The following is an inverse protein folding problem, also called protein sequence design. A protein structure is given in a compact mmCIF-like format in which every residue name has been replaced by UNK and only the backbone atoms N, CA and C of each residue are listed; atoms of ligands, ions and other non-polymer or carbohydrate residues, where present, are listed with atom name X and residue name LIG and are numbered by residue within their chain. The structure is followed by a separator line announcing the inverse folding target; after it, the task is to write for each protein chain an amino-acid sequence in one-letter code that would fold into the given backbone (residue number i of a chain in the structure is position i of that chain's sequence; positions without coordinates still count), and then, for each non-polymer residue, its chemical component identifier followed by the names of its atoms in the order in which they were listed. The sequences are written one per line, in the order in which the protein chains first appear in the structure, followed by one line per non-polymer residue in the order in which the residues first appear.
data_IF_853690096031
#
_entry.id   IF_853690096031
#
_cell.length_a   1.000
_cell.length_b   1.000
_cell.length_c   1.000
_cell.angle_alpha   90.00
_cell.angle_beta   90.00
_cell.angle_gamma   90.00
#
_symmetry.space_group_name_H-M   'P 1'
#
loop_
_entity.id
_entity.type
_entity.pdbx_description
1 polymer ?
#
# COMPACT_ATOMS: atom_id res chain seq x y z
N UNK A 1 1.93 3.01 32.12
CA UNK A 1 2.46 1.61 32.56
C UNK A 1 3.01 0.80 31.43
N UNK A 2 4.35 0.82 30.83
CA UNK A 2 4.90 0.44 30.08
C UNK A 2 4.61 -1.32 30.02
N UNK A 3 3.54 -2.14 29.12
CA UNK A 3 3.60 -3.17 28.98
C UNK A 3 4.80 -4.06 27.56
N UNK A 4 5.53 -4.54 28.13
CA UNK A 4 6.31 -4.84 26.90
C UNK A 4 5.58 -6.44 26.74
N UNK A 5 5.56 -6.65 25.13
CA UNK A 5 5.19 -7.26 24.77
C UNK A 5 6.37 -8.62 23.93
N UNK A 6 5.94 -9.77 25.13
CA UNK A 6 7.07 -10.91 24.98
C UNK A 6 6.42 -12.20 24.31
N UNK A 7 6.27 -12.49 22.75
CA UNK A 7 5.97 -14.00 21.95
C UNK A 7 6.75 -14.91 22.87
N UNK A 8 5.87 -16.22 23.31
CA UNK A 8 6.11 -17.15 23.79
C UNK A 8 6.58 -18.12 22.83
N UNK A 9 7.52 -18.80 22.57
CA UNK A 9 7.86 -19.97 21.59
C UNK A 9 7.03 -21.54 22.18
N UNK A 10 6.38 -21.62 20.80
CA UNK A 10 5.87 -22.95 20.98
C UNK A 10 6.83 -23.97 20.81
N UNK A 11 6.99 -24.83 21.42
CA UNK A 11 8.11 -26.30 21.63
C UNK A 11 7.34 -27.17 20.56
N UNK A 12 8.61 -28.12 19.67
CA UNK A 12 8.48 -28.86 19.14
C UNK A 12 8.68 -30.51 19.49
N UNK A 13 7.49 -31.21 19.28
CA UNK A 13 7.91 -32.67 19.02
C UNK A 13 6.60 -33.77 18.29
N UNK A 14 7.41 -34.62 17.39
CA UNK A 14 7.15 -35.59 17.68
C UNK A 14 6.04 -36.29 16.16
N UNK A 15 6.07 -36.58 14.95
CA UNK A 15 6.57 -37.98 14.45
C UNK A 15 7.67 -38.26 13.12
N UNK A 16 7.86 -39.74 13.76
CA UNK A 16 8.44 -40.59 13.20
C UNK A 16 7.67 -40.93 11.64
N UNK A 17 8.63 -41.67 10.93
CA UNK A 17 8.03 -42.24 9.60
C UNK A 17 7.80 -43.36 9.90
N UNK A 18 6.26 -43.88 9.04
CA UNK A 18 6.01 -45.46 8.48
C UNK A 18 6.72 -45.87 7.40
N UNK A 19 7.59 -46.56 6.99
CA UNK A 19 7.77 -47.33 5.41
C UNK A 19 6.39 -48.46 5.57
N UNK A 20 5.84 -48.35 3.99
CA UNK A 20 5.64 -49.73 3.73
C UNK A 20 5.24 -49.61 2.27
N UNK A 21 6.23 -49.90 1.31
CA UNK A 21 5.72 -49.57 -0.33
C UNK A 21 4.94 -51.62 -0.53
N UNK A 22 4.01 -51.66 -1.35
CA UNK A 22 3.40 -52.56 -1.98
C UNK A 22 3.30 -52.09 -3.37
N UNK A 23 3.32 -52.69 -4.56
CA UNK A 23 3.37 -52.74 -5.43
C UNK A 23 2.11 -53.72 -6.28
N UNK A 24 1.23 -52.73 -6.76
CA UNK A 24 1.08 -53.91 -7.86
C UNK A 24 1.15 -52.83 -9.16
N UNK A 25 1.54 -53.48 -10.28
CA UNK A 25 1.07 -53.13 -11.87
C UNK A 25 -0.48 -53.20 -12.58
N UNK A 26 -0.55 -51.85 -12.99
CA UNK A 26 -1.73 -52.43 -13.89
C UNK A 26 -1.33 -51.65 -15.33
N UNK A 27 -1.95 -52.03 -16.11
CA UNK A 27 -1.60 -52.18 -17.48
C UNK A 27 -1.92 -50.45 -18.57
N UNK A 28 -1.51 -50.01 -19.44
CA UNK A 28 -1.33 -49.36 -19.96
C UNK A 28 -2.33 -49.56 -21.33
N UNK A 29 -3.39 -49.14 -21.69
CA UNK A 29 -3.29 -49.26 -23.34
C UNK A 29 -3.16 -48.04 -24.19
N UNK A 30 -2.74 -48.15 -24.66
CA UNK A 30 -2.43 -47.32 -26.68
C UNK A 30 -3.55 -46.74 -27.59
N UNK A 31 -4.26 -45.68 -27.35
CA UNK A 31 -4.98 -45.37 -28.42
C UNK A 31 -4.49 -43.45 -28.63
N UNK A 32 -4.42 -43.40 -30.36
CA UNK A 32 -4.47 -41.94 -30.74
C UNK A 32 -5.54 -41.70 -30.93
N UNK A 33 -5.54 -40.29 -30.57
CA UNK A 33 -6.18 -39.14 -31.54
C UNK A 33 -5.60 -37.85 -31.79
N UNK A 34 -5.16 -37.34 -32.68
CA UNK A 34 -4.63 -35.92 -32.83
C UNK A 34 -5.75 -35.20 -32.76
N UNK A 35 -5.96 -34.12 -31.78
CA UNK A 35 -7.09 -33.19 -32.24
C UNK A 35 -6.43 -31.79 -32.86
N UNK A 36 -7.10 -31.15 -33.64
CA UNK A 36 -6.64 -30.12 -35.04
C UNK A 36 -6.79 -28.88 -34.52
N UNK A 37 -5.71 -28.06 -34.50
CA UNK A 37 -5.32 -26.93 -34.56
C UNK A 37 -6.76 -25.86 -34.86
N UNK A 38 -7.02 -24.93 -33.93
CA UNK A 38 -7.94 -24.07 -34.48
C UNK A 38 -7.20 -22.68 -34.98
N UNK A 39 -7.37 -21.64 -36.05
CA UNK A 39 -6.80 -20.59 -36.58
C UNK A 39 -6.68 -19.39 -35.56
N UNK A 40 -5.89 -18.80 -35.52
CA UNK A 40 -5.26 -17.14 -34.49
C UNK A 40 -6.08 -16.62 -36.04
N UNK A 41 -7.20 -15.50 -35.62
CA UNK A 41 -7.52 -14.64 -36.25
C UNK A 41 -6.92 -13.51 -36.04
N UNK A 42 -5.94 -13.35 -37.21
CA UNK A 42 -5.30 -12.20 -37.52
C UNK A 42 -5.92 -11.03 -37.67
N UNK A 43 -6.53 -9.84 -36.89
CA UNK A 43 -7.36 -8.36 -36.87
C UNK A 43 -5.88 -7.06 -37.42
N UNK A 44 -5.84 -6.92 -38.45
CA UNK A 44 -5.69 -6.11 -39.08
C UNK A 44 -5.01 -4.48 -38.75
N UNK A 45 -3.58 -4.48 -38.53
CA UNK A 45 -2.98 -3.11 -38.61
C UNK A 45 -3.47 -2.58 -39.83
N UNK A 46 -4.06 -1.54 -39.53
CA UNK A 46 -4.66 -0.28 -40.88
C UNK A 46 -3.67 0.60 -40.70
N UNK A 47 -2.70 0.84 -40.94
CA UNK A 47 -1.36 2.05 -41.63
C UNK A 47 -2.71 3.16 -42.02
N UNK A 48 -2.38 4.66 -41.39
CA UNK A 48 -2.95 5.97 -41.53
C UNK A 48 -1.47 6.83 -41.26
N UNK A 49 -0.96 6.81 -42.52
CA UNK A 49 -0.18 7.79 -42.74
C UNK A 49 -0.57 8.99 -42.91
N UNK A 50 -0.62 9.96 -42.31
CA UNK A 50 -1.15 11.88 -42.39
C UNK A 50 -0.08 12.46 -42.32
N UNK A 51 1.02 12.73 -43.33
CA UNK A 51 1.77 13.98 -43.47
C UNK A 51 1.31 15.23 -43.82
N UNK A 52 1.21 16.10 -42.71
CA UNK A 52 0.97 17.57 -43.02
C UNK A 52 1.98 18.51 -42.91
N UNK A 53 2.41 19.28 -43.57
CA UNK A 53 3.73 19.92 -44.09
C UNK A 53 4.21 21.33 -42.94
N UNK A 54 5.34 21.87 -42.81
CA UNK A 54 5.80 22.41 -42.44
C UNK A 54 5.06 24.04 -42.97
N UNK A 55 4.77 24.95 -42.02
CA UNK A 55 5.47 26.70 -42.62
C UNK A 55 5.73 27.43 -41.56
N UNK A 56 6.63 27.56 -41.54
CA UNK A 56 7.34 28.44 -40.86
C UNK A 56 7.39 29.88 -41.05
N UNK A 57 6.82 30.95 -40.26
CA UNK A 57 7.22 32.51 -40.75
C UNK A 57 7.73 32.87 -39.29
N UNK A 58 8.38 33.50 -39.47
CA UNK A 58 9.31 34.50 -38.31
C UNK A 58 8.55 36.24 -38.73
N UNK A 59 8.28 36.54 -37.31
CA UNK A 59 8.27 38.28 -37.35
C UNK A 59 8.53 38.38 -35.75
N UNK A 60 9.83 39.11 -35.02
CA UNK A 60 9.54 39.60 -34.24
C UNK A 60 9.49 40.95 -34.01
N UNK A 61 9.46 41.48 -32.41
CA UNK A 61 9.39 42.86 -31.76
C UNK A 61 8.75 44.37 -32.27
N UNK A 62 8.01 44.75 -31.42
CA UNK A 62 8.43 45.46 -30.31
C UNK A 62 7.83 46.46 -30.36
N UNK A 63 6.77 47.18 -28.73
CA UNK A 63 7.03 48.46 -28.31
C UNK A 63 6.87 47.99 -26.60
N UNK A 64 7.77 48.84 -25.61
CA UNK A 64 7.83 49.16 -24.47
C UNK A 64 7.25 50.20 -24.70
N UNK A 65 6.19 50.32 -23.57
CA UNK A 65 5.94 52.02 -23.11
C UNK A 65 5.32 52.10 -21.37
N UNK A 66 6.20 53.20 -20.85
CA UNK A 66 6.17 53.44 -19.61
C UNK A 66 5.16 54.23 -19.14
N UNK A 67 4.79 54.21 -18.13
CA UNK A 67 3.92 55.22 -17.07
C UNK A 67 3.10 54.42 -16.02
N UNK A 68 3.27 55.45 -14.70
CA UNK A 68 3.83 56.63 -14.06
C UNK A 68 3.14 56.14 -13.01
N UNK A 69 4.20 56.31 -11.88
CA UNK A 69 3.70 56.52 -10.18
C UNK A 69 2.59 56.94 -9.75
N UNK A 70 1.36 56.78 -9.26
CA UNK A 70 0.60 57.45 -8.08
C UNK A 70 1.08 56.60 -6.85
N UNK A 71 1.45 57.70 -5.75
CA UNK A 71 1.86 57.45 -4.60
C UNK A 71 0.46 58.39 -3.86
N UNK A 72 -0.35 57.67 -3.03
CA UNK A 72 -1.02 58.45 -1.60
C UNK A 72 -0.21 57.88 -0.40
N UNK A 73 0.36 58.96 0.34
CA UNK A 73 0.74 58.98 1.32
C UNK A 73 -0.40 58.58 2.31
N UNK A 74 0.10 58.15 4.11
CA UNK A 74 -1.01 57.13 4.43
C UNK A 74 -1.68 58.28 5.71
N UNK A 75 -3.13 58.19 5.79
CA UNK A 75 -4.21 58.40 6.70
C UNK A 75 -3.51 57.59 8.01
N UNK A 76 -3.34 58.30 8.91
CA UNK A 76 -3.48 57.64 10.22
C UNK A 76 -4.54 57.96 10.93
N UNK A 77 -5.15 56.78 11.43
CA UNK A 77 -6.56 56.18 12.01
C UNK A 77 -7.08 55.05 12.40
N UNK A 78 -6.47 54.93 13.97
CA UNK A 78 -7.24 54.42 14.58
C UNK A 78 -7.34 52.38 14.58
N UNK A 79 -6.29 52.25 15.37
CA UNK A 79 -6.14 50.40 16.38
C UNK A 79 -7.56 50.18 16.73
N UNK A 80 -7.97 49.17 16.12
CA UNK A 80 -8.86 48.17 16.83
C UNK A 80 -8.50 47.01 17.46
N UNK A 81 -8.74 46.29 18.45
CA UNK A 81 -8.21 45.33 18.84
C UNK A 81 -8.36 43.70 17.75
N UNK A 82 -7.26 43.16 17.48
CA UNK A 82 -7.20 42.04 16.16
C UNK A 82 -8.31 40.53 17.23
N UNK A 83 -9.23 40.21 16.60
CA UNK A 83 -9.37 38.88 17.23
C UNK A 83 -8.16 38.00 17.50
N UNK A 84 -7.89 37.82 18.93
CA UNK A 84 -7.39 36.18 19.55
C UNK A 84 -7.71 35.14 18.83
N UNK A 85 -6.89 34.52 17.80
CA UNK A 85 -7.68 33.07 17.40
C UNK A 85 -7.11 32.80 15.61
N UNK A 86 -5.89 33.13 15.40
CA UNK A 86 -5.37 32.10 13.92
C UNK A 86 -6.16 30.40 14.14
N UNK A 87 -7.07 30.10 13.68
CA UNK A 87 -6.93 28.42 13.66
C UNK A 87 -5.55 27.98 13.55
N UNK A 88 -4.69 27.06 14.05
CA UNK A 88 -3.51 26.05 13.65
C UNK A 88 -3.96 25.58 11.95
N UNK A 89 -2.94 26.44 11.45
CA UNK A 89 -2.93 26.21 10.26
C UNK A 89 -2.81 23.55 10.43
N UNK A 90 -3.96 23.22 10.51
CA UNK A 90 -3.55 21.39 10.05
C UNK A 90 -2.72 21.63 8.91
N UNK A 91 -1.52 21.47 9.08
CA UNK A 91 -0.85 21.02 7.90
C UNK A 91 -1.10 20.32 7.20
N UNK A 92 -1.62 20.11 6.02
CA UNK A 92 -2.40 19.09 5.07
C UNK A 92 -1.25 18.02 5.73
N UNK A 93 -1.42 16.67 5.74
CA UNK A 93 -0.70 15.72 5.25
C UNK A 93 -0.09 15.93 4.11
N UNK A 94 1.86 15.52 4.37
CA UNK A 94 2.48 15.45 2.70
C UNK A 94 2.12 14.31 2.18
N UNK A 95 1.56 14.67 0.73
CA UNK A 95 1.24 13.68 -0.03
C UNK A 95 1.86 12.66 -0.14
N UNK A 96 1.83 11.72 0.37
CA UNK A 96 3.04 10.27 0.08
C UNK A 96 3.21 9.79 -1.48
N UNK A 97 2.49 10.48 -2.40
CA UNK A 97 2.23 10.06 -3.87
C UNK A 97 3.01 11.29 -4.65
N UNK A 98 4.20 10.64 -5.12
CA UNK A 98 4.97 11.31 -6.19
C UNK A 98 4.89 11.40 -7.65
N UNK A 99 5.13 11.90 -8.62
CA UNK A 99 5.01 11.38 -9.80
C UNK A 99 6.96 11.22 -10.13
N UNK A 100 6.88 10.32 -11.55
CA UNK A 100 8.17 10.03 -11.95
C UNK A 100 8.98 11.73 -12.64
N UNK A 101 8.09 12.31 -12.85
CA UNK A 101 8.85 13.98 -13.11
C UNK A 101 9.36 14.70 -11.89
N UNK A 102 9.10 14.52 -10.22
CA UNK A 102 9.39 14.63 -9.22
C UNK A 102 10.40 14.10 -8.86
N UNK A 103 10.59 12.53 -9.08
CA UNK A 103 11.51 12.12 -9.18
C UNK A 103 13.03 12.01 -10.06
N UNK A 104 13.14 12.44 -11.23
CA UNK A 104 13.50 13.01 -12.28
C UNK A 104 15.05 14.54 -11.95
N UNK A 105 13.88 15.44 -11.96
CA UNK A 105 14.40 16.57 -11.07
C UNK A 105 14.92 16.48 -9.69
N UNK A 106 15.15 15.37 -8.86
CA UNK A 106 15.57 15.45 -7.23
C UNK A 106 16.46 13.98 -6.88
N UNK A 107 16.24 13.16 -8.09
CA UNK A 107 17.06 11.98 -7.98
C UNK A 107 18.31 11.78 -8.25
N UNK A 108 19.31 13.17 -8.22
CA UNK A 108 21.02 13.29 -7.98
C UNK A 108 20.96 14.51 -6.87
N UNK A 109 19.64 14.68 -5.81
CA UNK A 109 19.94 15.15 -4.22
C UNK A 109 20.41 14.43 -3.51
N UNK A 110 21.24 14.76 -2.98
CA UNK A 110 21.86 14.21 -1.92
C UNK A 110 20.61 13.27 -0.80
N UNK A 111 20.21 14.17 -0.42
CA UNK A 111 19.02 13.54 0.81
C UNK A 111 18.04 12.65 0.13
N UNK A 112 17.96 12.49 -0.58
CA UNK A 112 16.72 11.46 -1.63
C UNK A 112 17.23 10.33 -1.79
N UNK A 113 16.33 9.52 -1.23
CA UNK A 113 17.07 8.29 -1.20
C UNK A 113 16.20 6.92 -2.50
N UNK A 114 16.62 6.43 -3.21
CA UNK A 114 15.44 5.50 -3.99
C UNK A 114 15.29 4.45 -3.39
N UNK A 115 14.38 3.58 -3.15
CA UNK A 115 14.30 1.89 -2.74
C UNK A 115 12.97 1.52 -3.65
N UNK A 116 13.65 -0.12 -3.87
CA UNK A 116 12.86 -0.67 -4.76
C UNK A 116 12.46 -1.83 -3.65
N UNK A 117 11.25 -1.79 -2.89
CA UNK A 117 10.78 -2.95 -2.64
C UNK A 117 10.28 -4.56 -3.21
N UNK A 118 11.51 -4.95 -2.52
CA UNK A 118 11.63 -6.84 -3.50
C UNK A 118 11.13 -7.75 -2.46
N UNK A 119 9.89 -8.85 -3.29
CA UNK A 119 9.69 -9.73 -2.25
C UNK A 119 10.47 -10.88 -2.94
N UNK A 120 11.20 -10.75 -3.86
CA UNK A 120 11.65 -11.99 -4.46
C UNK A 120 13.15 -11.85 -4.92
N UNK A 121 14.19 -12.04 -4.70
CA UNK A 121 15.64 -11.53 -5.36
C UNK A 121 15.52 -11.83 -6.63
N UNK A 122 15.88 -10.84 -7.15
CA UNK A 122 16.60 -10.93 -8.47
C UNK A 122 15.89 -10.29 -9.57
N UNK A 123 14.43 -9.22 -9.05
CA UNK A 123 14.16 -8.17 -9.82
C UNK A 123 14.83 -6.88 -9.72
N UNK A 124 15.38 -6.82 -8.80
CA UNK A 124 16.09 -5.47 -8.76
C UNK A 124 17.57 -5.61 -9.74
N UNK A 125 18.19 -6.71 -9.96
CA UNK A 125 19.14 -7.11 -10.30
C UNK A 125 18.91 -7.06 -12.27
N UNK A 126 17.69 -7.56 -12.48
CA UNK A 126 17.01 -7.32 -13.76
C UNK A 126 17.04 -5.72 -14.40
N UNK A 127 16.26 -4.77 -13.70
CA UNK A 127 16.07 -3.71 -13.97
C UNK A 127 16.02 -2.74 -13.07
N UNK A 128 16.08 -2.04 -12.44
CA UNK A 128 15.85 -0.78 -11.37
C UNK A 128 16.39 0.98 -11.92
N UNK A 129 15.88 1.23 -11.06
CA UNK A 129 15.93 2.85 -11.01
C UNK A 129 17.54 3.41 -10.51
N UNK A 130 18.11 4.02 -11.75
CA UNK A 130 19.64 3.85 -11.03
C UNK A 130 19.72 4.58 -9.90
N UNK A 131 20.98 4.17 -9.14
CA UNK A 131 21.06 4.48 -7.35
C UNK A 131 19.74 4.64 -6.29
N UNK A 132 18.61 3.32 -6.89
CA UNK A 132 17.79 2.94 -6.10
C UNK A 132 18.63 1.44 -5.49
N UNK A 133 18.26 1.60 -4.45
CA UNK A 133 19.01 0.15 -3.22
C UNK A 133 17.34 -0.82 -2.78
N UNK A 134 17.63 -2.06 -3.30
CA UNK A 134 16.73 -3.00 -2.47
C UNK A 134 16.45 -2.86 -1.29
N UNK A 135 15.51 -2.85 -0.55
CA UNK A 135 14.31 -3.43 0.67
C UNK A 135 14.04 -4.44 0.29
N UNK A 136 14.19 -6.00 1.07
CA UNK A 136 13.66 -7.28 1.05
C UNK A 136 12.31 -6.84 2.06
N UNK A 137 11.14 -7.56 1.34
CA UNK A 137 10.36 -8.14 2.47
C UNK A 137 9.86 -8.64 3.86
N UNK A 138 11.24 -9.79 3.77
CA UNK A 138 11.51 -10.28 4.68
C UNK A 138 12.59 -9.58 5.54
N UNK A 139 13.00 -8.23 5.18
CA UNK A 139 13.96 -7.50 6.13
C UNK A 139 12.55 -6.72 7.15
N UNK A 140 11.46 -6.58 6.91
CA UNK A 140 10.84 -5.45 7.02
C UNK A 140 9.15 -6.44 7.81
N UNK A 141 8.88 -7.35 7.10
CA UNK A 141 7.85 -8.47 7.80
C UNK A 141 8.47 -9.98 7.79
N UNK A 142 7.62 -10.66 8.64
CA UNK A 142 7.57 -12.12 8.71
C UNK A 142 7.45 -12.92 7.52
N UNK A 143 8.08 -13.13 6.37
CA UNK A 143 7.28 -14.09 5.70
C UNK A 143 7.52 -15.59 6.19
N UNK A 144 6.31 -15.55 6.90
CA UNK A 144 6.02 -17.54 7.25
C UNK A 144 6.10 -18.59 6.66
N UNK A 145 5.96 -20.00 6.63
CA UNK A 145 5.50 -20.96 6.13
C UNK A 145 4.57 -20.92 5.18
N UNK A 146 4.50 -20.72 3.79
CA UNK A 146 3.62 -20.61 2.51
C UNK A 146 2.54 -19.33 2.66
N UNK A 147 3.01 -18.06 2.92
CA UNK A 147 3.09 -17.23 2.82
C UNK A 147 2.32 -16.06 3.06
N UNK A 148 1.16 -17.46 4.24
CA UNK A 148 0.44 -16.43 4.90
C UNK A 148 0.52 -15.84 6.49
N UNK A 149 1.35 -15.23 6.63
CA UNK A 149 2.24 -14.15 7.47
C UNK A 149 2.63 -13.14 7.06
N UNK A 150 2.40 -12.14 7.91
CA UNK A 150 2.95 -10.90 6.98
C UNK A 150 3.24 -10.06 7.85
N UNK A 151 2.87 -10.03 8.85
CA UNK A 151 3.14 -9.67 10.09
C UNK A 151 4.63 -8.17 10.59
N UNK A 152 4.23 -6.96 10.47
CA UNK A 152 5.81 -6.03 10.37
C UNK A 152 6.83 -7.44 12.04
N UNK A 153 8.03 -6.66 11.25
CA UNK A 153 9.22 -7.14 12.30
C UNK A 153 8.86 -6.24 13.20
N UNK A 154 9.94 -6.17 14.28
CA UNK A 154 9.96 -5.35 15.55
C UNK A 154 10.60 -4.15 14.84
N UNK A 155 10.30 -3.05 15.53
CA UNK A 155 10.63 -1.57 14.43
C UNK A 155 12.35 -1.02 15.05
N UNK A 156 13.06 -2.19 16.16
CA UNK A 156 14.59 -2.12 16.03
C UNK A 156 15.30 -2.76 14.48
N UNK A 157 14.39 -3.60 14.21
CA UNK A 157 15.22 -5.04 12.97
C UNK A 157 14.74 -4.31 12.36
N UNK A 158 13.55 -3.53 11.61
CA UNK A 158 13.07 -2.83 10.82
C UNK A 158 13.53 -1.15 10.44
N UNK A 159 14.46 -0.36 11.63
CA UNK A 159 15.07 0.41 11.59
C UNK A 159 16.69 -0.26 11.11
N UNK A 160 16.99 -1.14 11.28
CA UNK A 160 18.39 -1.71 10.99
C UNK A 160 18.65 -1.89 9.65
N UNK A 161 17.53 -2.95 9.37
CA UNK A 161 17.09 -2.70 7.98
C UNK A 161 17.21 -1.93 6.57
N UNK A 162 16.67 -0.66 7.10
CA UNK A 162 16.79 0.69 6.79
C UNK A 162 17.79 1.28 7.15
N UNK A 163 18.72 1.39 8.10
CA UNK A 163 20.04 1.81 8.19
C UNK A 163 21.36 0.99 7.07
N UNK A 164 20.80 -0.40 7.13
CA UNK A 164 21.87 -1.17 5.80
C UNK A 164 21.64 -0.58 4.55
N UNK A 165 20.01 -0.07 4.20
CA UNK A 165 19.94 0.16 3.12
C UNK A 165 20.35 2.00 3.01
N UNK A 166 21.07 2.25 3.83
CA UNK A 166 21.77 4.03 3.84
C UNK A 166 20.92 4.85 4.00
N UNK A 167 19.52 4.92 4.69
CA UNK A 167 18.86 5.47 4.96
C UNK A 167 18.64 6.48 6.27
N UNK A 168 18.68 7.74 6.12
CA UNK A 168 19.47 8.19 7.18
C UNK A 168 18.49 9.16 7.69
N UNK A 169 18.34 10.59 8.96
CA UNK A 169 17.18 10.52 9.41
C UNK A 169 17.19 12.28 8.84
N UNK A 170 17.85 12.45 7.98
CA UNK A 170 17.02 13.62 7.00
C UNK A 170 16.99 13.29 5.81
N UNK A 171 16.79 11.93 5.14
CA UNK A 171 16.29 11.87 3.93
C UNK A 171 15.09 11.69 3.13
N UNK A 172 14.79 12.06 2.20
CA UNK A 172 13.41 12.08 1.31
C UNK A 172 13.60 10.54 0.90
N UNK A 173 12.57 9.67 1.11
CA UNK A 173 12.68 7.93 0.72
C UNK A 173 11.85 8.24 -0.44
N UNK A 174 12.03 7.73 -1.39
CA UNK A 174 11.14 7.30 -2.53
C UNK A 174 11.00 5.76 -2.66
N UNK A 175 9.83 5.13 -2.74
CA UNK A 175 9.88 3.65 -2.48
C UNK A 175 8.65 3.54 -4.10
N UNK A 176 9.61 2.27 -4.82
CA UNK A 176 8.52 1.40 -5.89
C UNK A 176 8.61 0.06 -5.54
N UNK A 177 7.97 -0.72 -6.52
CA UNK A 177 8.03 -1.84 -6.50
C UNK A 177 7.18 -2.68 -7.63
N UNK A 178 7.15 -3.90 -7.87
CA UNK A 178 6.86 -4.35 -8.63
C UNK A 178 4.73 -4.37 -8.47
N UNK A 179 4.60 -4.28 -7.59
CA UNK A 179 2.99 -3.76 -7.05
C UNK A 179 2.68 -2.86 -5.87
N UNK A 180 1.52 -2.30 -6.22
CA UNK A 180 0.83 -1.10 -5.07
C UNK A 180 0.87 -1.88 -3.84
N UNK A 181 0.58 -3.09 -3.55
CA UNK A 181 0.25 -4.01 -1.96
C UNK A 181 1.29 -4.06 -1.73
N UNK A 182 2.85 -4.22 -2.53
CA UNK A 182 4.59 -4.45 -1.66
C UNK A 182 4.46 -3.11 -1.74
N UNK A 183 3.97 -1.85 -2.47
CA UNK A 183 5.29 -0.58 -2.67
C UNK A 183 4.15 -0.13 -1.33
N UNK A 184 2.83 0.24 -0.81
CA UNK A 184 2.39 0.39 -0.24
C UNK A 184 2.76 -0.16 1.52
N UNK A 185 2.69 -1.43 1.64
CA UNK A 185 3.28 -2.00 2.42
C UNK A 185 4.85 -1.37 3.28
N UNK A 186 5.57 -1.46 2.22
CA UNK A 186 6.16 -0.71 2.39
C UNK A 186 6.48 0.88 3.07
N UNK A 187 5.98 1.65 2.26
CA UNK A 187 5.29 3.16 2.70
C UNK A 187 4.68 3.10 3.93
N UNK A 188 4.18 2.04 4.53
CA UNK A 188 3.36 2.03 5.90
C UNK A 188 4.31 1.42 7.37
N UNK A 189 5.40 0.99 6.87
CA UNK A 189 6.35 0.33 7.58
C UNK A 189 7.12 1.51 7.92
N UNK A 190 7.67 2.56 6.88
CA UNK A 190 7.85 3.98 7.07
C UNK A 190 6.67 4.66 7.93
N UNK A 191 5.82 4.93 7.61
CA UNK A 191 4.76 5.45 8.69
C UNK A 191 4.58 5.15 10.09
N UNK A 192 4.74 3.90 10.22
CA UNK A 192 5.13 2.80 11.84
C UNK A 192 5.83 3.15 12.28
N UNK A 193 7.40 3.74 11.63
CA UNK A 193 8.14 4.42 12.57
C UNK A 193 8.41 5.73 12.71
N UNK A 194 7.40 6.36 12.18
CA UNK A 194 7.01 7.79 12.62
C UNK A 194 7.78 8.96 11.29
N UNK A 195 8.20 8.06 10.21
CA UNK A 195 9.05 8.21 9.03
C UNK A 195 8.13 8.43 8.10
N UNK A 196 6.71 8.01 7.83
CA UNK A 196 5.21 8.65 7.35
C UNK A 196 5.42 9.78 6.17
N UNK A 197 6.07 11.03 6.79
CA UNK A 197 6.15 12.86 6.51
C UNK A 197 6.99 12.64 5.30
N UNK A 198 8.62 11.97 5.17
CA UNK A 198 9.55 12.21 4.32
C UNK A 198 9.53 10.99 3.66
N UNK A 199 8.73 9.79 3.55
CA UNK A 199 8.54 8.56 3.16
C UNK A 199 7.51 8.86 1.89
N UNK A 200 7.72 8.78 -0.02
CA UNK A 200 7.01 8.71 -0.74
C UNK A 200 6.81 7.47 -1.45
N UNK A 201 5.81 7.38 -2.25
CA UNK A 201 5.56 6.26 -3.04
C UNK A 201 5.48 7.14 -4.63
N UNK A 202 6.37 6.83 -5.59
CA UNK A 202 6.33 6.36 -6.95
C UNK A 202 5.54 6.29 -7.22
N UNK A 203 4.31 7.21 -7.99
CA UNK A 203 2.53 6.83 -8.50
C UNK A 203 3.10 6.19 -9.84
N UNK A 204 2.83 4.69 -10.02
CA UNK A 204 2.93 4.13 -11.35
C UNK A 204 4.11 3.33 -11.24
N UNK A 205 5.42 3.83 -10.44
CA UNK A 205 6.22 2.30 -10.14
C UNK A 205 7.61 2.93 -11.29
N UNK A 206 8.10 1.47 -11.76
CA UNK A 206 9.62 1.43 -12.47
C UNK A 206 8.59 1.94 -14.02
N UNK A 207 7.28 1.50 -14.58
CA UNK A 207 7.02 1.91 -16.07
C UNK A 207 6.40 3.02 -16.07
N UNK A 208 5.62 3.82 -15.09
CA UNK A 208 6.10 5.49 -14.68
C UNK A 208 7.13 5.75 -14.76
N UNK A 209 8.27 5.58 -13.92
CA UNK A 209 9.79 6.06 -14.66
C UNK A 209 9.79 6.22 -16.06
N UNK A 210 9.83 4.75 -16.49
CA UNK A 210 10.43 4.46 -18.30
C UNK A 210 9.08 5.36 -19.19
N UNK A 211 8.16 5.63 -18.81
CA UNK A 211 7.51 6.11 -19.56
C UNK A 211 7.58 7.90 -19.74
N UNK A 212 8.11 8.20 -18.39
CA UNK A 212 9.01 9.64 -18.36
C UNK A 212 10.21 9.74 -18.94
N UNK A 213 10.80 9.18 -19.69
CA UNK A 213 12.31 8.83 -20.16
C UNK A 213 13.13 8.55 -19.14
N UNK A 214 12.84 8.13 -18.34
CA UNK A 214 13.51 7.73 -16.94
C UNK A 214 14.94 6.35 -17.35
N UNK A 215 16.51 6.46 -17.08
CA UNK A 215 17.34 5.35 -17.13
C UNK A 215 17.15 4.51 -16.64
N UNK A 216 17.37 3.42 -17.38
CA UNK A 216 17.26 1.98 -15.84
C UNK A 216 19.14 1.51 -15.87
N UNK A 217 18.73 0.77 -14.69
CA UNK A 217 20.08 0.40 -14.27
C UNK A 217 20.20 -1.27 -14.41
N UNK A 218 20.97 -1.76 -14.14
CA UNK A 218 20.72 -3.34 -13.97
C UNK A 218 22.21 -3.75 -13.74
N UNK A 219 22.22 -4.97 -12.56
CA UNK A 219 23.21 -5.46 -11.83
C UNK A 219 22.89 -5.85 -10.37
N UNK A 220 23.81 -6.29 -9.53
CA UNK A 220 23.70 -6.12 -8.79
C UNK A 220 23.58 -4.62 -7.41
N UNK A 221 22.90 -4.94 -6.30
CA UNK A 221 22.77 -3.44 -5.22
C UNK A 221 24.41 -2.83 -5.50
N UNK A 222 24.23 -1.34 -5.47
CA UNK A 222 25.66 -0.90 -5.28
C UNK A 222 26.10 -0.86 -3.40
N UNK A 223 27.28 -0.94 -3.17
CA UNK A 223 27.75 -0.72 -1.72
C UNK A 223 27.17 0.33 -1.05
N UNK A 224 25.96 0.51 -0.30
CA UNK A 224 26.34 2.35 0.38
C UNK A 224 26.55 2.23 1.92
N UNK A 225 27.54 3.27 2.47
CA UNK A 225 27.21 3.69 3.96
C UNK A 225 25.98 3.17 4.50
N UNK A 226 25.96 2.86 5.54
CA UNK A 226 24.99 2.71 6.66
C UNK A 226 24.43 3.98 6.83
N UNK A 227 22.92 3.39 7.49
CA UNK A 227 22.39 5.20 7.73
C UNK A 227 22.26 5.04 8.79
N UNK A 228 21.50 6.41 9.43
CA UNK A 228 21.52 6.54 10.87
C UNK A 228 20.12 7.16 11.47
N UNK A 229 19.20 6.23 10.34
CA UNK A 229 17.78 6.85 10.87
C UNK A 229 17.31 6.18 12.18
N UNK A 230 16.60 6.49 12.79
CA UNK A 230 16.19 6.61 14.54
C UNK A 230 14.86 6.25 14.08
N UNK A 231 13.96 5.34 14.97
CA UNK A 231 12.62 5.16 14.77
C UNK A 231 11.56 5.71 16.04
N UNK A 232 10.65 6.55 15.72
CA UNK A 232 9.61 7.06 16.61
C UNK A 232 8.49 5.89 16.51
N UNK A 233 8.85 4.41 17.32
CA UNK A 233 8.13 4.11 17.18
C UNK A 233 6.26 4.30 17.13
N UNK A 234 5.49 4.17 16.32
CA UNK A 234 3.85 5.05 16.94
C UNK A 234 3.44 3.83 17.12
N UNK A 235 2.74 3.99 18.79
CA UNK A 235 2.88 3.19 19.33
C UNK A 235 0.68 3.37 18.98
N UNK A 236 0.31 4.01 18.55
CA UNK A 236 -0.94 4.17 18.50
C UNK A 236 -1.69 3.80 16.88
N UNK A 237 -0.18 2.91 16.35
CA UNK A 237 -0.47 2.96 14.76
C UNK A 237 -1.32 1.68 14.43
N UNK A 238 -1.32 0.31 15.23
CA UNK A 238 -1.74 -0.53 15.52
C UNK A 238 -2.95 -0.78 16.19
N UNK A 239 -4.04 -1.67 16.07
CA UNK A 239 -4.79 -1.99 16.57
C UNK A 239 -4.80 -3.64 17.26
N UNK A 240 -5.47 -4.19 17.95
CA UNK A 240 -5.71 -5.76 18.26
C UNK A 240 -7.00 -6.18 18.14
N UNK A 241 -7.36 -7.37 17.76
CA UNK A 241 -8.03 -7.49 17.76
C UNK A 241 -9.27 -7.48 19.06
N UNK A 242 -8.80 -7.77 20.29
CA UNK A 242 -9.68 -7.69 21.41
C UNK A 242 -9.80 -6.09 21.60
N UNK A 243 -8.91 -4.99 20.98
CA UNK A 243 -9.78 -3.92 20.86
C UNK A 243 -10.77 -3.09 19.92
N UNK A 244 -10.73 -4.16 18.93
CA UNK A 244 -12.31 -4.11 18.00
C UNK A 244 -12.81 -4.51 18.26
N UNK A 245 -12.88 -6.06 18.90
CA UNK A 245 -14.02 -6.62 19.55
C UNK A 245 -14.71 -5.67 20.37
N UNK A 246 -13.96 -4.92 21.19
CA UNK A 246 -14.46 -4.23 22.68
C UNK A 246 -14.84 -3.09 21.97
N UNK A 247 -15.05 -2.80 20.72
CA UNK A 247 -16.24 -1.97 20.09
C UNK A 247 -16.69 -2.12 19.00
N UNK A 248 -17.32 -3.24 19.03
CA UNK A 248 -18.27 -4.03 18.03
C UNK A 248 -19.48 -2.99 18.17
N UNK A 249 -20.25 -2.41 16.71
CA UNK A 249 -21.09 -1.46 17.27
C UNK A 249 -20.98 -0.09 17.40
N UNK A 250 -20.11 0.52 17.77
CA UNK A 250 -19.76 1.81 18.09
C UNK A 250 -19.69 2.57 16.59
N UNK A 251 -21.00 3.58 16.69
CA UNK A 251 -21.12 4.27 15.25
C UNK A 251 -19.87 5.03 14.58
N UNK A 252 -19.16 5.30 15.44
CA UNK A 252 -18.00 6.15 15.51
C UNK A 252 -16.88 5.26 14.96
N UNK A 253 -16.61 3.59 14.75
CA UNK A 253 -15.80 2.73 13.85
C UNK A 253 -15.96 2.14 12.89
N UNK A 254 -15.72 2.80 12.02
CA UNK A 254 -15.46 1.79 10.47
C UNK A 254 -14.45 1.07 10.60
N UNK A 255 -14.79 -0.51 9.96
CA UNK A 255 -14.08 -1.36 10.09
C UNK A 255 -14.06 -1.18 8.75
N UNK A 256 -12.93 -1.37 7.67
CA UNK A 256 -12.61 -1.41 5.89
C UNK A 256 -11.87 -2.87 5.90
N UNK A 257 -12.38 -3.38 5.02
CA UNK A 257 -11.95 -5.23 4.37
C UNK A 257 -11.48 -5.15 3.16
N UNK A 258 -10.07 -5.13 2.98
CA UNK A 258 -9.21 -4.80 1.43
C UNK A 258 -9.65 -6.01 0.87
N UNK A 259 -10.46 -7.31 0.92
CA UNK A 259 -10.48 -8.35 0.49
C UNK A 259 -11.32 -8.26 -0.79
N UNK A 260 -11.05 -9.42 -1.96
CA UNK A 260 -12.09 -9.31 -3.11
C UNK A 260 -13.59 -9.66 -2.44
N UNK A 261 -14.35 -9.48 -3.12
CA UNK A 261 -15.90 -10.40 -2.71
C UNK A 261 -16.25 -11.63 -2.13
N UNK A 262 -15.58 -12.87 -2.56
CA UNK A 262 -15.70 -13.95 -2.18
C UNK A 262 -14.64 -14.30 -1.51
N UNK A 263 -13.43 -13.75 -0.78
CA UNK A 263 -13.13 -13.88 0.47
C UNK A 263 -13.57 -13.19 1.49
N UNK A 264 -14.47 -11.76 1.49
CA UNK A 264 -15.27 -11.28 1.93
C UNK A 264 -16.44 -11.72 2.32
N UNK A 265 -17.22 -12.20 1.75
CA UNK A 265 -18.79 -12.63 1.55
C UNK A 265 -18.57 -14.30 2.52
N UNK A 266 -17.22 -14.51 2.19
CA UNK A 266 -16.93 -16.45 2.73
C UNK A 266 -17.59 -17.46 1.55
N UNK A 267 -18.12 -17.13 0.27
CA UNK A 267 -17.75 -17.68 -0.61
C UNK A 267 -16.62 -18.80 -0.86
N UNK A 268 -15.55 -18.22 -0.62
CA UNK A 268 -14.00 -19.06 -1.25
C UNK A 268 -14.24 -20.36 0.00
N UNK A 269 -14.98 -19.92 1.28
CA UNK A 269 -14.62 -21.03 2.57
C UNK A 269 -13.42 -20.57 3.09
N UNK A 270 -13.05 -19.41 3.05
CA UNK A 270 -12.31 -19.52 4.14
C UNK A 270 -10.52 -20.06 3.31
N UNK A 271 -9.88 -18.81 3.55
CA UNK A 271 -8.80 -19.72 3.09
C UNK A 271 -8.47 -20.72 2.22
N UNK A 272 -9.13 -20.75 0.81
CA UNK A 272 -9.35 -21.62 0.12
C UNK A 272 -10.44 -23.11 0.97
N UNK A 273 -10.76 -23.20 1.51
CA UNK A 273 -11.49 -24.09 2.51
C UNK A 273 -10.84 -24.74 3.38
N UNK A 274 -9.48 -23.95 3.88
CA UNK A 274 -9.19 -24.16 5.10
C UNK A 274 -8.83 -23.37 6.20
N UNK A 275 -10.03 -22.40 6.01
CA UNK A 275 -10.09 -21.26 7.32
C UNK A 275 -11.52 -20.61 7.69
N UNK A 276 -11.51 -20.60 8.51
CA UNK A 276 -13.12 -19.83 8.73
C UNK A 276 -13.52 -18.66 7.60
N UNK A 277 -14.81 -18.88 7.06
CA UNK A 277 -15.23 -17.76 6.02
C UNK A 277 -15.88 -16.52 6.52
N UNK A 278 -15.82 -15.56 6.09
CA UNK A 278 -16.87 -14.57 5.95
C UNK A 278 -15.97 -13.49 7.15
N UNK A 279 -16.19 -12.37 7.37
CA UNK A 279 -15.51 -10.99 7.81
C UNK A 279 -15.85 -10.30 9.49
N UNK A 280 -15.28 -9.46 9.85
CA UNK A 280 -15.66 -8.82 11.17
C UNK A 280 -17.20 -8.35 10.90
N UNK A 281 -17.68 -8.41 12.18
CA UNK A 281 -19.02 -8.27 12.11
C UNK A 281 -19.47 -6.28 11.90
N UNK A 282 -20.19 -6.07 10.63
CA UNK A 282 -19.81 -4.25 11.06
C UNK A 282 -19.11 -3.63 9.59
N UNK A 283 -18.46 -5.01 9.21
CA UNK A 283 -17.07 -4.30 8.46
C UNK A 283 -17.61 -3.88 7.04
N UNK A 284 -17.07 -2.46 6.43
CA UNK A 284 -17.53 -2.59 4.87
C UNK A 284 -16.81 -3.10 3.77
N UNK A 285 -16.76 -3.64 3.33
CA UNK A 285 -15.77 -3.93 1.88
C UNK A 285 -15.55 -2.74 1.33
N UNK A 286 -14.01 -2.73 1.52
CA UNK A 286 -13.38 -1.81 0.56
C UNK A 286 -12.53 -2.27 -0.32
N UNK A 287 -12.99 -3.09 -1.63
CA UNK A 287 -11.46 -3.90 -2.11
C UNK A 287 -10.57 -3.02 -2.89
N UNK A 288 -9.63 -3.22 -2.35
CA UNK A 288 -7.86 -2.75 -2.53
C UNK A 288 -8.02 -2.29 -4.03
N UNK A 289 -8.30 -2.60 -5.03
CA UNK A 289 -8.14 -2.57 -6.36
C UNK A 289 -9.21 -1.56 -6.59
N UNK A 290 -10.87 -1.03 -5.98
CA UNK A 290 -11.54 -0.11 -6.46
C UNK A 290 -10.19 1.56 -5.88
N UNK A 291 -9.07 1.39 -5.52
CA UNK A 291 -8.34 2.76 -5.22
C UNK A 291 -7.39 2.89 -6.15
N UNK A 292 -6.85 1.58 -7.46
CA UNK A 292 -6.12 1.64 -7.99
C UNK A 292 -6.74 2.18 -9.56
N UNK A 293 -5.87 2.64 -10.89
CA UNK A 293 -6.00 2.90 -12.08
C UNK A 293 -6.36 1.77 -12.44
N UNK A 294 -7.32 1.68 -13.27
CA UNK A 294 -7.47 0.13 -13.87
C UNK A 294 -6.95 -0.02 -14.97
N UNK A 295 -5.56 0.24 -15.27
CA UNK A 295 -5.10 0.53 -16.91
C UNK A 295 -3.68 0.26 -15.65
N UNK A 296 -3.14 0.66 -14.81
CA UNK A 296 -2.07 0.83 -13.80
C UNK A 296 -2.46 0.14 -12.58
N UNK A 297 -1.77 -1.08 -12.20
CA UNK A 297 -2.39 -1.49 -10.99
C UNK A 297 -1.10 -0.96 -9.51
N UNK A 298 -0.43 0.29 -9.98
CA UNK A 298 1.10 0.52 -9.34
C UNK A 298 0.83 1.82 -9.16
N UNK A 299 -0.35 2.61 -9.47
CA UNK A 299 -1.22 3.97 -9.65
C UNK A 299 -2.17 3.56 -8.63
N UNK A 300 -2.22 5.09 -7.82
CA UNK A 300 -3.14 4.86 -7.75
C UNK A 300 -4.69 5.98 -8.54
N UNK A 301 -5.65 5.71 -8.74
CA UNK A 301 -6.63 6.79 -9.07
C UNK A 301 -6.30 8.35 -8.58
N UNK A 302 -6.91 9.14 -9.46
CA UNK A 302 -6.56 10.46 -8.90
C UNK A 302 -7.47 10.58 -7.25
N UNK A 303 -6.62 11.96 -6.31
CA UNK A 303 -6.75 12.17 -5.00
C UNK A 303 -8.61 12.05 -5.06
N UNK A 304 -9.50 13.05 -5.67
CA UNK A 304 -10.89 13.06 -5.91
C UNK A 304 -11.50 12.11 -5.85
N UNK A 305 -10.91 10.63 -6.56
CA UNK A 305 -11.62 9.44 -6.69
C UNK A 305 -11.63 8.71 -5.45
N UNK A 306 -10.60 8.95 -4.87
CA UNK A 306 -10.14 8.84 -3.96
C UNK A 306 -11.04 8.54 -2.80
N UNK A 307 -10.94 9.81 -2.61
CA UNK A 307 -11.88 10.61 -1.63
C UNK A 307 -13.60 10.08 -1.73
N UNK A 308 -14.13 9.98 -2.92
CA UNK A 308 -15.29 9.40 -3.22
C UNK A 308 -15.30 8.07 -2.77
N UNK A 309 -14.84 7.21 -2.96
CA UNK A 309 -14.55 5.67 -2.76
C UNK A 309 -14.71 5.08 -1.70
N UNK A 310 -13.99 5.87 -0.85
CA UNK A 310 -13.69 6.12 0.72
C UNK A 310 -14.81 6.44 1.44
N UNK A 311 -15.50 7.38 0.61
CA UNK A 311 -16.97 8.00 1.61
C UNK A 311 -18.20 7.02 1.44
N UNK A 312 -18.13 6.36 -0.06
CA UNK A 312 -19.16 5.48 -0.17
C UNK A 312 -18.53 4.09 0.87
N UNK A 313 -18.20 3.73 1.01
CA UNK A 313 -17.65 2.61 2.30
C UNK A 313 -17.37 3.28 3.67
N UNK A 314 -18.32 4.52 4.08
CA UNK A 314 -18.94 5.02 5.14
C UNK A 314 -17.32 6.03 5.72
N UNK A 315 -16.28 5.63 5.42
CA UNK A 315 -15.14 6.48 6.09
C UNK A 315 -15.44 8.05 5.79
N UNK A 316 -14.55 8.64 6.79
CA UNK A 316 -14.71 10.64 6.54
C UNK A 316 -14.32 10.77 7.84
N UNK A 317 -14.30 12.20 7.68
CA UNK A 317 -13.57 12.94 9.09
C UNK A 317 -15.04 12.92 10.30
N UNK A 318 -14.13 12.74 11.96
CA UNK A 318 -14.90 12.46 12.83
C UNK A 318 -15.25 10.76 13.11
N UNK A 319 -14.46 10.16 12.31
CA UNK A 319 -14.79 8.79 12.53
C UNK A 319 -13.03 8.21 12.74
N UNK A 320 -13.52 6.98 13.72
CA UNK A 320 -12.01 6.49 13.41
C UNK A 320 -12.07 5.09 12.38
N UNK A 321 -10.90 4.87 11.98
CA UNK A 321 -11.34 3.53 11.09
C UNK A 321 -9.96 2.67 11.23
N UNK A 322 -10.40 1.65 10.62
CA UNK A 322 -9.27 0.90 10.89
C UNK A 322 -9.75 -0.46 9.70
N UNK A 323 -8.23 -0.34 8.61
CA UNK A 323 -8.58 -1.12 8.04
C UNK A 323 -7.27 -2.41 8.32
N UNK A 324 -7.86 -3.86 7.65
CA UNK A 324 -7.84 -5.07 7.41
C UNK A 324 -7.98 -5.81 6.00
N UNK A 325 -7.15 -6.95 5.82
CA UNK A 325 -6.81 -7.88 4.70
C UNK A 325 -7.37 -9.31 5.11
N UNK A 326 -6.60 -10.06 4.58
CA UNK A 326 -6.09 -11.22 5.47
C UNK A 326 -4.89 -11.51 5.98
N UNK A 327 -3.95 -10.75 5.57
CA UNK A 327 -2.57 -10.59 6.29
C UNK A 327 -1.87 -9.47 6.40
N UNK A 328 -2.98 -7.94 5.97
CA UNK A 328 -2.25 -6.67 6.42
C UNK A 328 -1.85 -6.02 4.41
N UNK A 329 -0.99 -7.22 3.72
CA UNK A 329 -0.71 -6.39 2.34
C UNK A 329 -1.37 -5.85 1.45
N UNK A 330 -3.21 -6.15 1.30
CA UNK A 330 -3.99 -5.06 0.52
C UNK A 330 -4.01 -3.74 1.54
N UNK A 331 -4.62 -4.18 3.04
CA UNK A 331 -4.92 -3.34 3.40
C UNK A 331 -4.00 -2.27 3.77
N UNK A 332 -2.81 -2.26 3.37
CA UNK A 332 -1.47 -1.70 3.49
C UNK A 332 -1.77 -0.50 2.27
N UNK A 333 -2.47 -0.53 1.21
CA UNK A 333 -3.69 0.37 0.54
C UNK A 333 -4.12 1.20 1.22
N UNK A 334 -5.21 0.78 1.49
CA UNK A 334 -6.52 1.21 2.28
C UNK A 334 -5.88 2.00 2.93
N UNK A 335 -4.70 1.92 3.95
CA UNK A 335 -3.96 2.82 4.87
C UNK A 335 -3.54 3.91 4.14
N UNK A 336 -2.65 3.74 3.20
CA UNK A 336 -2.54 5.05 2.88
C UNK A 336 -3.28 5.87 1.82
N UNK A 337 -4.44 5.19 1.43
CA UNK A 337 -5.43 6.22 0.77
C UNK A 337 -5.63 7.18 2.02
N UNK A 338 -6.38 6.23 3.38
CA UNK A 338 -6.65 7.06 4.22
C UNK A 338 -5.84 8.11 5.01
N UNK A 339 -4.52 7.77 4.80
CA UNK A 339 -3.77 8.45 5.51
C UNK A 339 -3.24 9.86 4.43
N UNK A 340 -3.62 9.88 3.28
CA UNK A 340 -3.85 11.13 1.98
C UNK A 340 -4.63 11.83 2.54
N UNK A 341 -5.83 11.19 2.76
CA UNK A 341 -6.85 11.96 3.37
C UNK A 341 -7.24 12.56 4.41
N UNK A 342 -6.18 12.21 5.18
CA UNK A 342 -6.11 13.13 6.34
C UNK A 342 -6.93 12.36 7.31
N UNK A 343 -7.14 10.69 7.34
CA UNK A 343 -8.15 10.22 8.46
C UNK A 343 -7.76 9.85 9.45
N UNK A 344 -8.38 9.48 10.17
CA UNK A 344 -7.81 9.18 11.56
C UNK A 344 -7.86 7.38 11.51
N UNK A 345 -6.66 6.83 11.11
CA UNK A 345 -6.94 5.26 10.52
C UNK A 345 -5.42 4.72 10.93
N UNK A 346 -6.25 3.27 11.92
CA UNK A 346 -5.58 2.29 12.15
C UNK A 346 -5.35 1.11 11.65
N UNK A 347 -4.43 0.15 11.71
CA UNK A 347 -4.20 -0.56 11.01
C UNK A 347 -4.15 -2.22 11.96
N UNK A 348 -4.90 -2.65 11.83
CA UNK A 348 -4.82 -4.24 12.14
C UNK A 348 -4.19 -5.36 11.73
N UNK A 349 -3.09 -5.35 12.04
CA UNK A 349 -1.54 -6.27 11.45
C UNK A 349 -1.95 -7.75 11.20
N UNK A 350 -2.60 -8.32 12.47
CA UNK A 350 -3.38 -9.69 12.22
C UNK A 350 -4.43 -9.93 11.41
N UNK A 351 -4.84 -9.15 11.10
CA UNK A 351 -6.26 -9.10 9.73
C UNK A 351 -6.95 -10.53 10.16
N UNK A 352 -7.72 -10.75 8.94
CA UNK A 352 -8.79 -11.67 9.04
C UNK A 352 -7.65 -13.07 9.05
N UNK A 353 -6.66 -13.12 9.22
CA UNK A 353 -5.55 -14.68 9.33
C UNK A 353 -5.84 -14.95 11.37
N UNK A 354 -5.52 -13.43 11.86
CA UNK A 354 -5.54 -13.67 13.52
C UNK A 354 -6.92 -13.90 13.91
N UNK A 355 -8.10 -12.72 13.43
CA UNK A 355 -9.61 -12.44 13.43
C UNK A 355 -10.40 -14.38 13.58
N UNK A 356 -9.60 -14.60 11.98
CA UNK A 356 -10.79 -15.91 11.47
C UNK A 356 -10.59 -17.42 12.20
N UNK A 357 -8.70 -17.11 12.57
CA UNK A 357 -8.39 -18.18 13.81
C UNK A 357 -9.02 -17.75 15.42
N UNK A 358 -9.49 -17.16 15.49
CA UNK A 358 -9.96 -16.80 17.14
C UNK A 358 -11.46 -17.22 17.15
N UNK A 359 -12.09 -18.42 17.47
CA UNK A 359 -13.13 -18.76 17.42
C UNK A 359 -13.97 -18.11 18.88
N UNK A 360 -13.56 -17.48 19.39
CA UNK A 360 -13.94 -16.68 20.53
C UNK A 360 -14.79 -14.76 20.00
N UNK A 361 -14.14 -14.77 18.75
CA UNK A 361 -14.48 -13.90 18.29
C UNK A 361 -15.63 -13.73 16.95
N UNK A 362 -16.88 -13.31 17.15
CA UNK A 362 -17.69 -13.42 16.22
C UNK A 362 -17.22 -12.75 14.76
N UNK A 363 -18.34 -13.96 13.70
CA UNK A 363 -18.24 -13.45 12.29
C UNK A 363 -19.38 -13.07 11.56
N UNK A 364 -19.18 -12.74 10.76
CA UNK A 364 -20.64 -12.15 9.42
C UNK A 364 -20.07 -12.98 8.31
N UNK A 365 -21.45 -13.20 7.42
CA UNK A 365 -21.08 -13.97 5.99
C UNK A 365 -22.13 -13.22 5.14
N UNK A 366 -21.82 -13.08 4.14
CA UNK A 366 -22.26 -12.86 2.51
C UNK A 366 -22.04 -11.17 2.39
N UNK A 367 -22.97 -10.65 1.73
CA UNK A 367 -22.46 -9.11 1.41
C UNK A 367 -22.95 -7.63 2.25
N UNK A 368 -24.11 -8.00 3.22
CA UNK A 368 -24.28 -6.95 3.52
C UNK A 368 -23.83 -7.02 5.24
N UNK A 369 -23.09 -6.13 5.98
CA UNK A 369 -21.74 -5.37 6.77
C UNK A 369 -23.12 -5.47 8.40
N UNK A 370 -23.92 -5.76 7.94
CA UNK A 370 -25.31 -6.05 9.48
C UNK A 370 -26.07 -7.34 9.12
N UNK A 371 -25.95 -8.44 7.90
CA UNK A 371 -26.51 -9.34 8.28
C UNK A 371 -26.48 -10.18 9.76
N UNK A 372 -26.99 -9.50 10.59
CA UNK A 372 -27.29 -9.75 12.25
C UNK A 372 -28.32 -11.37 11.94
N UNK A 373 -27.80 -12.49 11.67
CA UNK A 373 -27.62 -13.98 11.39
C UNK A 373 -27.25 -14.60 13.01
N UNK A 374 -28.05 -13.57 13.89
CA UNK A 374 -28.29 -14.20 15.05
C UNK A 374 -28.73 -15.97 15.24
N UNK A 375 -28.38 -16.73 14.82
CA UNK A 375 -28.88 -17.94 14.12
C UNK A 375 -27.77 -18.75 15.11
N UNK A 376 -28.02 -18.24 16.54
CA UNK A 376 -27.18 -19.40 17.56
C UNK A 376 -28.35 -20.36 17.95
N UNK A 377 -28.47 -21.43 18.32
CA UNK A 377 -29.45 -22.45 18.09
C UNK A 377 -29.73 -22.11 19.69
N UNK A 378 -30.74 -21.30 20.01
CA UNK A 378 -31.46 -21.34 20.84
C UNK A 378 -31.71 -22.93 21.90
N UNK A 379 -31.79 -22.79 23.36
CA UNK A 379 -32.20 -24.50 23.79
C UNK A 379 -33.45 -25.21 23.83
#
# INVERSE_FOLDING_TARGET
MSGTWKCRPRSPTCCKPSTSTSRSAIRAPRGASASPSLPVSDFGQAHMKKSIALASVVRAAAAMTLCALLIPTPIAGQESPGPSGAPALQTMPVDPLIEADWLMMHIADEDVIVIEAERRAGAFAAEHIPGARPLRFDDIAWEGEEGWIAEFREADEIAAALRAAGVRRDSRVVIYGASMTMTARTWVTFDLLGLGDRAFVLNGGLEAWKAAGGEVAAGPPAEVAPGNVEPANRVDFRVSADWINGRLGDESLVLLDARPDDEYTGEDGGLGNGGRPGHIPGAAQLYWEELMDPDNNTRFRPRAEIAHILGRHGAGEGKTHVVYCMIGMRASVDYMAARMMGLDVHFYDGSWRDWGDRLDLPVEMGPDPRDGSSDGPGP
#
